data_IF_145978123292
#
_entry.id   IF_145978123292
#
_cell.length_a   1.000
_cell.length_b   1.000
_cell.length_c   1.000
_cell.angle_alpha   90.00
_cell.angle_beta   90.00
_cell.angle_gamma   90.00
#
_symmetry.space_group_name_H-M   'P 1'
#
loop_
_entity.id
_entity.type
_entity.pdbx_description
1 polymer ?
#
# COMPACT_ATOMS: atom_id res chain seq x y z
N UNK A 1 9.33 8.12 -48.56
CA UNK A 1 9.70 8.69 -46.90
C UNK A 1 9.28 7.81 -46.60
N UNK A 2 10.32 7.02 -46.04
CA UNK A 2 10.13 6.24 -44.79
C UNK A 2 10.27 6.42 -43.64
N UNK A 3 9.01 7.19 -42.91
CA UNK A 3 9.25 7.45 -41.35
C UNK A 3 9.08 6.35 -40.56
N UNK A 4 10.49 6.05 -40.31
CA UNK A 4 10.94 5.00 -38.85
C UNK A 4 10.34 5.61 -37.56
N UNK A 5 9.20 5.43 -37.51
CA UNK A 5 8.72 5.66 -35.87
C UNK A 5 9.58 4.78 -35.05
N UNK A 6 10.68 5.00 -34.39
CA UNK A 6 11.63 4.80 -33.83
C UNK A 6 10.51 4.30 -32.44
N UNK A 7 10.46 3.70 -31.94
CA UNK A 7 8.88 3.35 -30.86
C UNK A 7 10.07 3.17 -29.39
N UNK A 8 10.98 4.55 -29.14
CA UNK A 8 11.82 4.76 -27.79
C UNK A 8 11.01 3.89 -26.74
N UNK A 9 11.48 3.34 -26.25
CA UNK A 9 11.26 2.21 -25.06
C UNK A 9 11.13 3.06 -23.92
N UNK A 10 10.52 3.53 -22.86
CA UNK A 10 10.27 4.28 -21.90
C UNK A 10 10.90 3.74 -20.97
N UNK A 11 11.72 4.33 -19.71
CA UNK A 11 12.33 3.92 -18.50
C UNK A 11 11.06 3.14 -17.65
N UNK A 12 9.62 3.53 -17.51
CA UNK A 12 8.84 2.79 -16.99
C UNK A 12 9.13 0.96 -17.56
N UNK A 13 8.67 0.75 -19.27
CA UNK A 13 8.88 0.17 -20.07
C UNK A 13 10.18 -1.30 -19.46
N UNK A 14 11.29 -0.11 -19.68
CA UNK A 14 12.49 -1.20 -18.98
C UNK A 14 12.74 -1.47 -17.74
N UNK A 15 11.78 -1.24 -16.52
CA UNK A 15 12.05 -1.51 -15.69
C UNK A 15 11.20 -2.71 -15.45
N UNK A 16 9.75 -2.56 -16.12
CA UNK A 16 9.06 -3.53 -16.20
C UNK A 16 9.78 -5.01 -16.86
N UNK A 17 10.48 -4.75 -17.74
CA UNK A 17 11.37 -5.99 -18.48
C UNK A 17 12.55 -6.60 -17.71
N UNK A 18 13.02 -5.76 -16.59
CA UNK A 18 14.10 -6.13 -15.70
C UNK A 18 13.71 -6.37 -14.47
N UNK A 19 12.45 -6.46 -13.85
CA UNK A 19 11.89 -6.87 -12.85
C UNK A 19 11.35 -8.15 -12.54
N UNK A 20 11.34 -8.73 -11.65
CA UNK A 20 10.78 -10.55 -11.80
C UNK A 20 8.85 -10.47 -11.97
N UNK A 21 8.14 -11.10 -13.01
CA UNK A 21 6.96 -10.97 -13.16
C UNK A 21 6.14 -11.11 -12.06
N UNK A 22 4.71 -10.67 -12.02
CA UNK A 22 3.78 -10.62 -10.55
C UNK A 22 3.14 -12.39 -10.90
N UNK A 23 3.55 -13.01 -12.10
CA UNK A 23 2.63 -13.91 -11.92
C UNK A 23 1.27 -13.97 -12.48
N UNK A 24 0.62 -15.29 -13.14
CA UNK A 24 -0.66 -15.01 -13.75
C UNK A 24 -1.63 -14.60 -13.01
N UNK A 25 -1.96 -15.16 -11.57
CA UNK A 25 -3.28 -15.09 -10.50
C UNK A 25 -3.14 -13.41 -10.53
N UNK A 26 -1.63 -12.24 -10.06
CA UNK A 26 -1.81 -11.20 -9.94
C UNK A 26 -1.92 -10.11 -11.24
N UNK A 27 -1.66 -10.94 -12.49
CA UNK A 27 -2.27 -10.45 -14.18
C UNK A 27 -3.72 -10.46 -14.60
N UNK A 28 -4.46 -11.78 -14.00
CA UNK A 28 -5.76 -11.75 -13.78
C UNK A 28 -6.31 -10.56 -12.98
N UNK A 29 -5.98 -10.64 -12.12
CA UNK A 29 -6.69 -9.61 -10.80
C UNK A 29 -6.64 -8.28 -11.47
N UNK A 30 -5.51 -7.73 -12.13
CA UNK A 30 -4.90 -6.60 -12.43
C UNK A 30 -5.74 -6.42 -13.58
N UNK A 31 -5.64 -7.32 -14.63
CA UNK A 31 -7.04 -6.91 -15.69
C UNK A 31 -8.18 -7.00 -15.17
N UNK A 32 -8.84 -8.14 -14.44
CA UNK A 32 -10.08 -7.85 -13.73
C UNK A 32 -10.88 -6.37 -13.33
N UNK A 33 -9.37 -5.54 -12.12
CA UNK A 33 -9.51 -4.61 -11.46
C UNK A 33 -9.93 -3.23 -12.69
N UNK A 34 -9.34 -3.32 -13.65
CA UNK A 34 -9.64 -2.65 -14.86
C UNK A 34 -10.82 -2.94 -15.93
N UNK A 35 -11.50 -3.96 -16.08
CA UNK A 35 -12.30 -4.07 -16.60
C UNK A 35 -13.80 -3.88 -15.47
N UNK A 36 -13.74 -4.17 -14.07
CA UNK A 36 -14.48 -4.16 -13.62
C UNK A 36 -14.58 -2.97 -12.89
N UNK A 37 -13.94 -2.22 -11.81
CA UNK A 37 -13.82 -1.22 -11.24
C UNK A 37 -13.45 -0.22 -11.53
N UNK A 38 -14.35 1.42 -11.20
CA UNK A 38 -14.69 2.37 -11.66
C UNK A 38 -13.16 3.08 -11.67
N UNK A 39 -12.09 2.78 -10.88
CA UNK A 39 -10.89 3.40 -10.95
C UNK A 39 -9.59 2.57 -10.47
N UNK A 40 -9.25 2.09 -11.68
CA UNK A 40 -8.48 0.89 -11.38
C UNK A 40 -6.74 1.26 -11.33
N UNK A 41 -6.81 2.40 -11.40
CA UNK A 41 -5.55 3.11 -10.78
C UNK A 41 -4.97 3.18 -9.70
N UNK A 42 -5.90 2.74 -8.96
CA UNK A 42 -5.77 2.88 -7.64
C UNK A 42 -5.10 1.18 -6.70
N UNK A 43 -4.61 0.83 -8.03
CA UNK A 43 -4.28 -0.50 -7.32
C UNK A 43 -3.10 -0.69 -7.83
N UNK A 44 -2.23 -0.65 -6.70
CA UNK A 44 -0.29 -0.67 -7.00
C UNK A 44 0.13 -0.92 -8.27
N UNK A 45 -0.09 -1.94 -8.81
CA UNK A 45 0.72 -2.12 -9.80
C UNK A 45 1.54 -2.89 -10.12
N UNK A 46 2.25 -3.34 -11.01
CA UNK A 46 3.52 -4.56 -11.21
C UNK A 46 4.54 -4.45 -10.24
N UNK A 47 5.21 -2.77 -10.22
CA UNK A 47 6.37 -2.31 -9.43
C UNK A 47 6.44 -2.21 -8.40
N UNK A 48 5.29 -1.98 -7.90
CA UNK A 48 5.22 -2.01 -6.28
C UNK A 48 4.64 -3.09 -5.85
N UNK A 49 4.08 -3.85 -6.56
CA UNK A 49 3.85 -5.11 -5.84
C UNK A 49 4.70 -6.22 -5.60
N UNK A 50 5.59 -5.93 -6.72
CA UNK A 50 6.77 -6.69 -6.58
C UNK A 50 7.77 -5.73 -5.37
N UNK A 51 7.97 -4.72 -5.32
CA UNK A 51 8.70 -3.83 -4.17
C UNK A 51 8.19 -3.96 -2.52
N UNK A 52 6.47 -4.11 -2.61
CA UNK A 52 6.16 -4.84 -1.44
C UNK A 52 6.71 -5.92 -1.03
N UNK A 53 6.49 -6.69 -1.88
CA UNK A 53 6.91 -8.55 -1.66
C UNK A 53 8.14 -8.55 -1.59
N UNK A 54 9.07 -7.17 -1.91
CA UNK A 54 10.24 -7.43 -1.20
C UNK A 54 10.74 -7.18 -0.04
N UNK A 55 9.88 -5.93 0.40
CA UNK A 55 10.52 -5.23 1.83
C UNK A 55 9.67 -6.39 3.19
N UNK A 56 8.97 -6.58 2.52
CA UNK A 56 8.00 -8.25 3.36
C UNK A 56 8.50 -9.43 3.40
N UNK A 57 9.50 -9.24 2.75
CA UNK A 57 10.59 -10.95 2.24
C UNK A 57 11.87 -10.28 3.37
N UNK A 58 12.52 -8.90 3.14
CA UNK A 58 13.03 -8.02 3.83
C UNK A 58 13.14 -8.07 5.30
N UNK A 59 12.56 -7.70 5.78
CA UNK A 59 11.56 -7.60 7.15
C UNK A 59 10.95 -8.80 7.42
N UNK A 60 10.45 -9.76 7.01
CA UNK A 60 10.37 -10.63 7.41
C UNK A 60 8.89 -10.71 8.62
N UNK A 61 8.58 -10.16 8.43
CA UNK A 61 7.15 -9.65 9.47
C UNK A 61 6.46 -11.26 9.72
N UNK A 62 5.87 -11.35 11.07
CA UNK A 62 4.63 -12.03 11.39
C UNK A 62 3.54 -11.70 11.37
N UNK A 63 3.29 -10.43 11.41
CA UNK A 63 1.83 -9.36 11.72
C UNK A 63 1.84 -8.53 10.87
N UNK A 64 1.47 -8.36 10.03
CA UNK A 64 1.32 -7.15 8.67
C UNK A 64 -0.24 -6.92 8.88
N UNK A 65 -0.02 -5.21 8.66
CA UNK A 65 -1.55 -4.54 8.91
C UNK A 65 -1.33 -4.21 7.42
N UNK A 66 -2.61 -3.93 6.74
CA UNK A 66 -2.92 -2.96 5.34
C UNK A 66 -3.99 -2.00 6.10
N UNK A 67 -3.99 -1.23 5.10
CA UNK A 67 -5.32 -0.09 5.95
C UNK A 67 -5.28 0.37 4.01
N UNK A 68 -6.44 -0.56 3.41
CA UNK A 68 -7.17 0.11 2.17
C UNK A 68 -6.62 -1.33 1.40
N UNK A 69 -7.78 -2.03 0.85
CA UNK A 69 -7.33 -3.23 0.14
C UNK A 69 -7.47 -3.29 -0.59
N UNK A 70 -8.80 -2.06 -1.52
CA UNK A 70 -9.25 -2.18 -2.97
C UNK A 70 -9.53 -3.22 -3.38
N UNK A 71 -8.69 -3.62 -4.52
CA UNK A 71 -9.08 -4.95 -5.20
C UNK A 71 -8.16 -6.08 -4.54
N UNK A 72 -7.64 -6.32 -3.48
CA UNK A 72 -6.66 -7.33 -2.86
C UNK A 72 -4.82 -7.18 -4.00
N UNK A 73 -5.09 -6.09 -4.86
CA UNK A 73 -3.39 -6.52 -4.96
C UNK A 73 -2.06 -6.32 -4.82
N UNK A 74 -2.05 -5.55 -3.41
CA UNK A 74 -0.91 -5.22 -2.67
C UNK A 74 -1.12 -6.30 -1.77
N UNK A 75 -2.30 -6.57 -1.25
CA UNK A 75 -2.42 -7.59 -0.24
C UNK A 75 -1.99 -8.62 -0.61
N UNK A 76 -1.92 -9.44 -1.94
CA UNK A 76 -1.90 -11.07 -2.68
C UNK A 76 -0.12 -10.38 -2.74
N UNK A 77 0.15 -9.58 -2.94
CA UNK A 77 1.88 -9.75 -3.29
C UNK A 77 2.40 -9.42 -2.45
N UNK A 78 1.86 -8.60 -0.88
CA UNK A 78 2.37 -9.05 0.55
C UNK A 78 2.28 -10.73 0.54
N UNK A 79 1.45 -11.10 0.85
CA UNK A 79 1.11 -12.29 1.19
C UNK A 79 2.07 -13.25 0.63
N UNK A 80 2.49 -12.56 -0.65
CA UNK A 80 3.49 -13.80 -1.46
C UNK A 80 5.19 -13.75 -0.94
N UNK A 81 5.22 -12.44 -0.21
CA UNK A 81 6.28 -12.55 0.70
C UNK A 81 6.27 -13.10 1.94
N UNK A 82 5.40 -13.30 2.36
CA UNK A 82 5.45 -13.85 4.09
C UNK A 82 6.12 -15.10 3.83
N UNK A 83 6.28 -15.13 5.77
CA UNK A 83 7.47 -16.30 6.27
C UNK A 83 6.01 -17.16 6.23
N UNK A 84 5.87 -18.54 6.70
CA UNK A 84 5.33 -19.60 6.82
C UNK A 84 3.79 -19.65 7.61
N UNK A 85 4.80 -19.04 9.11
CA UNK A 85 4.18 -18.41 10.15
C UNK A 85 3.79 -16.72 10.01
N UNK A 86 3.92 -16.22 8.73
CA UNK A 86 3.53 -14.61 8.63
C UNK A 86 1.81 -14.59 8.40
N UNK A 87 1.30 -13.56 8.79
CA UNK A 87 -0.38 -13.11 8.85
C UNK A 87 -0.66 -11.59 8.23
N UNK A 88 -1.43 -11.88 7.53
CA UNK A 88 -1.88 -10.32 6.65
C UNK A 88 -3.15 -10.03 7.31
N UNK A 89 -3.33 -9.10 7.92
CA UNK A 89 -4.97 -8.38 8.23
C UNK A 89 -5.28 -7.46 7.22
N UNK A 90 -5.90 -7.57 6.63
CA UNK A 90 -6.16 -6.17 5.38
C UNK A 90 -7.83 -5.42 5.76
N UNK A 91 -7.70 -4.73 5.66
CA UNK A 91 -9.38 -3.74 5.99
C UNK A 91 -9.43 -2.47 4.77
N UNK A 92 -10.73 -3.07 3.87
CA UNK A 92 -11.38 -2.11 3.33
C UNK A 92 -12.88 -1.82 4.19
N UNK A 93 -12.92 -0.20 3.78
CA UNK A 93 -13.25 0.26 4.51
C UNK A 93 -14.82 0.72 3.47
N UNK A 94 -15.07 0.57 1.98
CA UNK A 94 -15.83 0.36 1.04
C UNK A 94 -16.52 -1.51 1.38
N UNK A 95 -17.62 -1.29 1.78
CA UNK A 95 -18.14 -2.66 1.57
C UNK A 95 -18.76 -3.05 0.52
N UNK A 96 -19.11 -2.16 -0.36
CA UNK A 96 -19.43 -2.30 -2.24
C UNK A 96 -18.17 -3.15 -2.50
N UNK A 97 -16.75 -3.04 -2.09
CA UNK A 97 -15.55 -3.99 -2.41
C UNK A 97 -15.85 -5.44 -2.44
N UNK A 98 -16.33 -5.48 -1.23
CA UNK A 98 -16.28 -6.91 -0.74
C UNK A 98 -16.57 -8.07 -2.13
N UNK A 99 -17.46 -7.74 -2.61
CA UNK A 99 -18.43 -8.78 -3.49
C UNK A 99 -17.29 -9.22 -4.81
N UNK A 100 -16.21 -8.06 -5.20
CA UNK A 100 -15.36 -8.32 -5.97
C UNK A 100 -13.78 -8.96 -5.35
N UNK A 101 -13.59 -8.58 -4.20
CA UNK A 101 -12.13 -8.69 -3.56
C UNK A 101 -12.32 -10.05 -2.72
N UNK A 102 -13.05 -10.20 -2.24
CA UNK A 102 -13.47 -11.76 -1.19
C UNK A 102 -12.55 -12.61 -2.06
N UNK A 103 -13.65 -12.91 -2.82
CA UNK A 103 -13.63 -14.05 -4.35
C UNK A 103 -11.80 -14.12 -4.50
N UNK A 104 -11.15 -12.91 -4.75
CA UNK A 104 -10.07 -13.39 -5.09
C UNK A 104 -9.02 -13.48 -4.33
N UNK A 105 -8.74 -13.09 -2.77
CA UNK A 105 -8.01 -13.30 -1.58
C UNK A 105 -8.42 -14.71 -1.19
N UNK A 106 -9.97 -14.95 -1.88
CA UNK A 106 -10.10 -16.65 -0.66
C UNK A 106 -9.45 -17.92 -1.50
N UNK A 107 -9.32 -17.67 -3.16
CA UNK A 107 -8.89 -18.60 -4.07
C UNK A 107 -7.93 -18.25 -4.41
N UNK A 108 -6.64 -17.23 -3.68
CA UNK A 108 -5.75 -17.42 -3.90
C UNK A 108 -4.68 -18.34 -3.32
N UNK A 109 -3.69 -18.37 -3.86
CA UNK A 109 -2.65 -19.38 -3.16
C UNK A 109 -2.09 -19.23 -2.15
N UNK A 110 -2.11 -17.48 -1.45
CA UNK A 110 -2.03 -17.07 -0.15
C UNK A 110 -3.27 -16.96 0.78
N UNK A 111 -4.43 -17.59 0.26
CA UNK A 111 -5.88 -17.49 1.36
C UNK A 111 -5.57 -17.74 2.54
N UNK A 112 -4.61 -18.82 3.02
CA UNK A 112 -4.50 -19.05 4.44
C UNK A 112 -3.93 -18.05 5.18
N UNK A 113 -2.87 -17.20 4.33
CA UNK A 113 -2.34 -16.44 5.09
C UNK A 113 -2.81 -14.77 5.28
N UNK A 114 -3.83 -14.57 4.76
CA UNK A 114 -4.79 -13.04 4.45
C UNK A 114 -6.13 -13.45 5.47
N UNK A 115 -6.42 -12.33 6.42
CA UNK A 115 -7.42 -12.23 6.87
C UNK A 115 -8.36 -10.66 6.25
N UNK A 116 -9.36 -10.98 5.97
CA UNK A 116 -9.72 -9.65 5.33
C UNK A 116 -11.11 -9.26 6.09
N UNK A 117 -11.19 -7.61 6.36
CA UNK A 117 -11.97 -7.67 6.91
C UNK A 117 -12.71 -5.44 6.51
N UNK A 118 -13.84 -6.09 6.38
CA UNK A 118 -14.91 -4.89 5.81
C UNK A 118 -14.97 -3.96 6.89
N UNK A 119 -14.76 -2.84 6.97
CA UNK A 119 -15.39 -1.16 8.19
C UNK A 119 -14.00 -0.78 8.12
N UNK A 120 -14.03 -0.19 9.46
CA UNK A 120 -13.26 1.66 9.59
C UNK A 120 -11.83 0.38 10.14
N UNK A 121 -10.67 0.56 9.51
CA UNK A 121 -9.65 0.53 10.52
C UNK A 121 -9.68 1.08 11.91
N UNK A 122 -9.36 2.10 11.84
CA UNK A 122 -9.33 3.10 12.84
C UNK A 122 -10.16 2.62 14.25
N UNK A 123 -11.38 2.10 13.78
CA UNK A 123 -12.53 0.95 14.88
C UNK A 123 -12.36 -0.14 15.04
N UNK A 124 -11.99 -1.00 14.03
CA UNK A 124 -11.39 -2.50 14.42
C UNK A 124 -10.45 -2.99 14.90
N UNK A 125 -8.87 -2.24 14.24
CA UNK A 125 -7.45 -2.49 14.69
C UNK A 125 -7.22 -2.42 15.91
N UNK A 126 -8.00 -1.51 16.77
CA UNK A 126 -7.94 -1.10 18.18
C UNK A 126 -8.29 -2.69 18.90
N UNK A 127 -9.26 -3.29 18.45
CA UNK A 127 -10.18 -4.39 18.79
C UNK A 127 -9.32 -5.67 19.20
N UNK A 128 -8.21 -5.67 18.14
CA UNK A 128 -7.59 -6.77 17.68
C UNK A 128 -6.52 -6.63 18.85
N UNK A 129 -6.19 -8.17 19.25
CA UNK A 129 -5.03 -8.10 20.55
C UNK A 129 -4.05 -8.62 19.67
N UNK A 130 -3.44 -7.42 18.82
CA UNK A 130 -2.39 -8.17 17.78
C UNK A 130 -1.13 -6.51 17.74
N UNK A 131 -0.04 -7.57 18.27
CA UNK A 131 1.30 -6.32 18.00
C UNK A 131 1.57 -6.47 16.16
N UNK A 132 1.83 -5.66 15.67
CA UNK A 132 2.19 -5.79 13.60
C UNK A 132 3.55 -5.84 13.91
N UNK A 133 4.38 -6.00 12.90
CA UNK A 133 5.76 -6.20 12.63
C UNK A 133 5.79 -5.13 11.45
N UNK A 134 5.19 -5.11 10.35
CA UNK A 134 4.69 -4.04 8.98
C UNK A 134 3.41 -3.96 9.51
N UNK A 135 3.32 -2.39 8.74
CA UNK A 135 2.16 -1.67 7.97
C UNK A 135 2.23 -1.31 7.08
N UNK A 136 1.14 -1.48 6.13
CA UNK A 136 1.13 -0.65 4.63
C UNK A 136 -0.03 -0.16 5.10
N UNK A 137 0.26 1.61 5.03
CA UNK A 137 -1.09 2.35 4.53
C UNK A 137 -1.18 2.87 3.74
N UNK A 138 -2.58 2.94 2.49
CA UNK A 138 -3.15 3.47 1.50
C UNK A 138 -4.57 3.42 1.58
N UNK A 139 -4.53 4.03 2.57
CA UNK A 139 -6.38 4.54 2.67
C UNK A 139 -6.60 5.84 2.72
N UNK A 140 -7.74 6.59 3.28
CA UNK A 140 -8.01 8.01 2.83
C UNK A 140 -7.45 9.01 3.39
N UNK A 141 -6.34 9.82 2.64
CA UNK A 141 -5.20 10.91 2.89
C UNK A 141 -5.95 12.09 4.31
N UNK A 142 -6.93 12.21 4.23
CA UNK A 142 -7.25 13.02 5.51
C UNK A 142 -6.81 12.43 6.59
N UNK A 143 -6.77 10.89 6.78
CA UNK A 143 -6.83 10.36 7.75
C UNK A 143 -5.51 9.79 8.33
N UNK A 144 -4.38 9.98 7.35
CA UNK A 144 -3.12 9.52 7.68
C UNK A 144 -2.32 9.78 9.15
N UNK A 145 -2.65 10.78 9.49
CA UNK A 145 -2.10 11.00 10.62
C UNK A 145 -2.81 9.96 11.74
N UNK A 146 -4.10 9.90 12.13
CA UNK A 146 -4.89 9.11 12.55
C UNK A 146 -4.73 7.54 12.37
N UNK A 147 -4.04 7.34 11.32
CA UNK A 147 -3.66 6.09 10.93
C UNK A 147 -2.31 6.10 11.63
N UNK A 148 -1.43 6.56 11.33
CA UNK A 148 -0.07 6.56 12.01
C UNK A 148 0.22 6.55 13.20
N UNK A 149 -0.70 6.82 14.16
CA UNK A 149 -0.69 7.07 15.49
C UNK A 149 -1.30 5.64 15.96
N UNK A 150 -2.77 5.50 15.38
CA UNK A 150 -2.96 4.18 15.74
C UNK A 150 -2.11 3.03 15.61
N UNK A 151 -1.65 2.54 14.40
CA UNK A 151 -0.67 1.77 13.67
C UNK A 151 0.85 1.90 14.91
N UNK A 152 1.15 3.18 15.06
CA UNK A 152 2.30 3.34 16.14
C UNK A 152 2.18 2.72 17.41
N UNK A 153 1.41 2.79 17.78
CA UNK A 153 0.68 2.46 19.25
C UNK A 153 0.51 0.68 19.35
N UNK A 154 0.67 0.25 17.88
CA UNK A 154 0.39 -1.33 17.78
C UNK A 154 1.82 -1.93 17.21
N UNK A 155 2.56 -1.10 16.97
CA UNK A 155 3.86 -1.86 16.11
C UNK A 155 4.81 -2.47 16.93
N UNK A 156 5.73 -3.21 16.64
CA UNK A 156 6.73 -4.06 17.70
C UNK A 156 7.90 -2.66 17.59
N UNK A 157 8.80 -2.63 18.34
CA UNK A 157 9.76 -1.96 18.60
C UNK A 157 10.67 -2.51 16.98
N UNK A 158 11.44 -1.83 16.58
CA UNK A 158 12.10 -1.93 14.86
C UNK A 158 11.10 -2.55 14.07
N UNK A 159 9.86 -2.10 14.29
CA UNK A 159 8.86 -2.48 13.54
C UNK A 159 9.07 -1.37 12.53
N UNK A 160 8.00 -1.78 11.27
CA UNK A 160 8.07 -1.10 9.99
C UNK A 160 6.32 -0.40 9.75
N UNK A 161 6.52 0.99 9.55
CA UNK A 161 5.37 1.22 8.50
C UNK A 161 5.52 2.24 7.13
N UNK A 162 5.20 1.48 6.25
CA UNK A 162 4.87 2.37 4.75
C UNK A 162 4.02 2.96 4.55
N UNK A 163 3.88 4.01 4.52
CA UNK A 163 2.51 5.01 4.08
C UNK A 163 2.58 5.52 1.96
N UNK A 164 1.45 4.85 1.57
CA UNK A 164 1.70 5.51 0.10
C UNK A 164 1.38 6.86 -0.71
N UNK A 165 1.66 7.22 -1.28
CA UNK A 165 0.94 8.61 -2.14
C UNK A 165 1.30 9.41 -1.33
N UNK A 166 2.95 9.82 -0.70
CA UNK A 166 3.11 10.79 0.35
C UNK A 166 3.88 11.56 -0.51
N UNK A 167 4.32 12.02 -1.37
CA UNK A 167 4.55 12.69 -2.72
C UNK A 167 3.31 13.43 -3.69
N UNK A 168 1.86 12.58 -3.36
CA UNK A 168 1.37 13.25 -3.74
C UNK A 168 0.68 14.03 -5.27
N UNK A 169 1.17 13.19 -6.20
CA UNK A 169 1.26 14.22 -7.48
C UNK A 169 2.25 15.66 -7.60
N UNK A 170 2.88 15.31 -6.72
CA UNK A 170 3.93 16.92 -6.41
C UNK A 170 3.19 18.18 -6.07
N UNK A 171 1.48 17.80 -5.58
CA UNK A 171 0.63 18.57 -4.48
C UNK A 171 1.05 18.94 -3.30
N UNK A 172 1.80 18.32 -2.53
CA UNK A 172 2.81 18.52 -1.63
C UNK A 172 3.53 19.65 -1.50
N UNK A 173 4.01 20.57 -2.67
CA UNK A 173 4.98 21.62 -2.78
C UNK A 173 4.07 22.83 -2.94
N UNK A 174 2.73 22.72 -2.79
CA UNK A 174 1.93 23.68 -3.06
C UNK A 174 2.15 24.67 -1.88
N UNK A 175 2.03 25.69 -1.62
CA UNK A 175 2.40 26.53 -0.52
C UNK A 175 0.91 26.64 0.04
N UNK A 176 -0.02 26.73 -0.73
CA UNK A 176 -1.05 27.19 0.01
C UNK A 176 -2.20 26.11 -1.22
N UNK A 177 -2.43 25.26 -0.80
CA UNK A 177 -3.67 23.90 -1.33
C UNK A 177 -5.12 24.80 -0.91
N UNK A 178 -5.90 24.58 -2.12
CA UNK A 178 -7.58 24.94 -1.88
C UNK A 178 -8.11 24.52 -0.94
N UNK A 179 -8.76 25.27 0.49
CA UNK A 179 -9.13 24.55 1.57
C UNK A 179 -10.40 23.28 1.51
N UNK A 180 -10.87 23.39 0.51
CA UNK A 180 -11.55 22.16 -0.15
C UNK A 180 -10.50 20.87 -0.43
N UNK A 181 -9.58 20.77 -0.31
CA UNK A 181 -8.49 19.93 -0.78
C UNK A 181 -7.94 19.32 0.38
N UNK A 182 -9.03 18.55 1.19
CA UNK A 182 -8.62 17.82 2.49
C UNK A 182 -7.58 16.75 2.53
N UNK A 183 -7.22 16.25 1.31
CA UNK A 183 -6.46 15.12 0.92
C UNK A 183 -4.92 15.79 0.72
N UNK A 184 -5.02 17.05 0.09
CA UNK A 184 -3.41 17.48 -0.05
C UNK A 184 -3.25 18.13 1.50
N UNK A 185 -3.82 18.95 1.86
CA UNK A 185 -3.64 19.00 3.31
C UNK A 185 -3.38 18.33 4.44
N UNK A 186 -4.11 16.61 4.55
CA UNK A 186 -3.97 15.97 5.29
C UNK A 186 -2.39 15.37 4.92
N UNK A 187 -2.24 14.71 3.26
CA UNK A 187 -0.75 14.29 3.32
C UNK A 187 0.19 15.23 4.18
N UNK A 188 0.29 16.28 3.53
CA UNK A 188 1.15 17.70 4.19
C UNK A 188 1.05 17.51 5.43
N UNK A 189 0.19 17.78 6.45
CA UNK A 189 0.02 17.77 7.87
C UNK A 189 0.65 16.22 8.25
N UNK A 190 0.36 14.99 7.36
CA UNK A 190 1.19 13.61 7.94
C UNK A 190 2.58 14.04 7.93
N UNK A 191 3.49 14.23 6.78
CA UNK A 191 4.43 14.45 6.31
C UNK A 191 5.49 15.18 6.98
N UNK A 192 5.24 16.47 8.00
CA UNK A 192 5.70 16.98 8.83
C UNK A 192 5.49 16.51 9.84
N UNK A 193 4.51 16.02 10.43
CA UNK A 193 4.40 15.44 11.71
C UNK A 193 5.45 14.10 11.43
N UNK A 194 5.19 13.53 10.76
CA UNK A 194 6.87 12.10 10.70
C UNK A 194 8.19 13.13 10.49
N UNK A 195 8.20 13.88 9.83
CA UNK A 195 9.44 14.75 9.83
C UNK A 195 9.84 14.95 11.50
N UNK A 196 9.04 15.69 12.05
CA UNK A 196 8.93 15.96 13.32
C UNK A 196 9.55 14.90 14.50
N UNK A 197 8.57 13.66 14.48
CA UNK A 197 8.81 12.35 14.98
C UNK A 197 10.17 12.00 15.56
N UNK A 198 10.43 11.91 16.96
CA UNK A 198 11.41 11.87 17.25
C UNK A 198 11.29 10.08 18.04
N UNK A 199 10.02 9.40 17.80
CA UNK A 199 10.10 8.15 18.11
C UNK A 199 10.41 7.05 16.92
N UNK A 200 10.82 7.69 15.63
CA UNK A 200 10.73 7.02 14.22
C UNK A 200 12.13 7.29 13.21
N UNK A 201 12.93 6.15 12.55
CA UNK A 201 13.30 6.83 11.69
C UNK A 201 12.62 6.91 10.26
N UNK A 202 12.79 7.67 8.96
CA UNK A 202 11.83 7.73 8.44
C UNK A 202 12.79 8.19 6.92
N UNK A 203 12.16 7.66 5.61
CA UNK A 203 12.83 8.17 4.25
C UNK A 203 11.72 7.99 3.14
N UNK A 204 11.95 8.79 2.24
CA UNK A 204 10.85 8.92 1.14
C UNK A 204 11.42 8.66 0.04
N UNK A 205 11.01 7.87 -0.74
CA UNK A 205 11.21 7.02 -1.81
C UNK A 205 10.39 7.74 -2.67
N UNK A 206 10.89 8.58 -4.08
CA UNK A 206 10.16 8.99 -4.85
C UNK A 206 9.79 7.62 -5.86
N UNK A 207 9.02 6.85 -5.59
CA UNK A 207 8.44 5.91 -6.51
C UNK A 207 6.84 6.27 -6.57
N UNK A 208 6.50 6.11 -7.80
CA UNK A 208 5.27 6.53 -8.49
C UNK A 208 5.28 8.03 -7.49
N UNK A 209 4.00 7.57 -6.43
CA UNK A 209 3.18 8.98 -6.15
C UNK A 209 3.92 9.08 -4.73
N UNK A 210 5.12 8.55 -4.38
CA UNK A 210 6.04 8.71 -2.90
C UNK A 210 5.83 7.67 -1.98
N UNK A 211 6.67 7.09 -1.62
CA UNK A 211 6.83 6.13 -0.31
C UNK A 211 7.34 6.48 0.82
N UNK A 212 6.49 6.80 1.72
CA UNK A 212 7.43 6.67 3.39
C UNK A 212 7.89 5.58 4.00
N UNK A 213 8.90 4.77 4.05
CA UNK A 213 9.36 4.02 4.89
C UNK A 213 9.73 4.60 5.89
N UNK A 214 9.08 4.23 7.34
CA UNK A 214 9.34 4.62 8.70
C UNK A 214 9.51 3.47 9.55
N UNK A 215 10.23 3.58 10.04
CA UNK A 215 10.80 2.28 11.54
C UNK A 215 10.64 2.79 12.43
N UNK A 216 9.82 2.40 13.99
CA UNK A 216 10.10 2.46 15.10
C UNK A 216 11.57 2.33 15.37
N UNK A 217 11.62 2.85 16.61
CA UNK A 217 12.77 2.92 17.64
C UNK A 217 12.62 1.72 18.38
#
# INVERSE_FOLDING_TARGET
FNSQFSIYMTLDEYILQHIDEEGDYLKALYRDTHLKLLYPRMASGHLQGRMLKMFVRMIRPRQVLEIGTYSGYSALCMAEGLPDDGMLHTFEINDEQEDFTRPWLENSPYADKIKFYIGNALELVPRLDITFDLAFIDGDKRRYIDYYEMVLARLSDGGYIIADNTLWDGHVLEEQPHRTDLQTIGIKAFNDLVAADHRVEKVILPLRDGLTIIRKK
#
